data_IF_265539208252
#
_entry.id   IF_265539208252
#
_cell.length_a   1.000
_cell.length_b   1.000
_cell.length_c   1.000
_cell.angle_alpha   90.00
_cell.angle_beta   90.00
_cell.angle_gamma   90.00
#
_symmetry.space_group_name_H-M   'P 1'
#
loop_
_entity.id
_entity.type
_entity.pdbx_description
1 polymer ?
#
# COMPACT_ATOMS: atom_id res chain seq x y z
N UNK A 1 -4.87 -2.28 -3.76
CA UNK A 1 -4.05 -3.55 -2.97
C UNK A 1 -2.55 -2.81 -3.94
N UNK A 2 -1.31 -2.76 -3.05
CA UNK A 2 -0.15 -3.13 -3.71
C UNK A 2 0.31 -4.63 -3.69
N UNK A 3 0.53 -5.43 -4.64
CA UNK A 3 1.58 -7.00 -4.31
C UNK A 3 2.64 -7.11 -5.10
N UNK A 4 3.54 -7.95 -4.15
CA UNK A 4 4.94 -8.02 -4.72
C UNK A 4 4.57 -9.11 -6.12
N UNK A 5 5.74 -8.80 -6.81
CA UNK A 5 5.84 -9.80 -7.95
C UNK A 5 6.13 -11.43 -7.77
N UNK A 6 5.22 -12.16 -8.11
CA UNK A 6 4.92 -13.76 -8.02
C UNK A 6 4.93 -13.79 -6.45
N UNK A 7 4.39 -13.01 -5.63
CA UNK A 7 3.61 -13.20 -3.91
C UNK A 7 4.85 -12.80 -3.56
N UNK A 8 6.26 -12.51 -4.11
CA UNK A 8 7.33 -12.30 -3.25
C UNK A 8 6.89 -10.93 -1.59
N UNK A 9 7.91 -11.71 -1.08
CA UNK A 9 7.80 -11.05 0.48
C UNK A 9 8.61 -9.57 -0.11
N UNK A 10 8.09 -8.74 0.45
CA UNK A 10 8.22 -6.95 0.06
C UNK A 10 8.67 -6.12 1.28
N UNK A 11 8.15 -7.39 2.51
CA UNK A 11 8.56 -6.87 3.89
C UNK A 11 9.44 -7.75 4.58
N UNK A 12 10.97 -7.55 4.90
CA UNK A 12 11.91 -8.99 5.41
C UNK A 12 12.13 -8.11 6.70
N UNK A 13 12.10 -6.65 6.99
CA UNK A 13 12.20 -6.28 8.28
C UNK A 13 11.72 -5.46 8.83
N UNK A 14 11.38 -4.62 10.14
CA UNK A 14 10.68 -3.72 10.49
C UNK A 14 11.23 -2.03 10.18
N UNK A 15 12.14 -2.19 9.43
CA UNK A 15 12.98 -1.02 8.42
C UNK A 15 11.82 -0.87 7.26
N UNK A 16 11.40 -1.65 6.56
CA UNK A 16 11.01 -1.92 5.65
C UNK A 16 9.01 -1.28 5.28
N UNK A 17 8.54 -1.69 6.55
CA UNK A 17 7.28 -1.49 7.14
C UNK A 17 7.44 0.22 7.50
N UNK A 18 8.30 0.79 8.27
CA UNK A 18 8.67 1.95 8.78
C UNK A 18 8.92 2.78 7.38
N UNK A 19 9.91 2.41 6.45
CA UNK A 19 9.64 3.02 5.57
C UNK A 19 8.20 2.85 4.48
N UNK A 20 7.90 2.13 3.81
CA UNK A 20 6.39 2.39 3.32
C UNK A 20 5.33 3.42 4.12
N UNK A 21 5.83 2.77 5.45
CA UNK A 21 4.60 3.76 6.14
C UNK A 21 4.85 5.71 5.71
N UNK A 22 6.09 5.66 6.02
CA UNK A 22 6.58 7.09 5.70
C UNK A 22 6.75 7.50 4.51
N UNK A 23 6.81 6.98 3.61
CA UNK A 23 6.76 7.49 1.80
C UNK A 23 4.85 7.43 2.20
N UNK A 24 4.38 6.81 2.56
CA UNK A 24 2.61 6.91 2.02
C UNK A 24 2.52 8.57 3.08
N UNK A 25 3.02 8.84 4.48
CA UNK A 25 2.82 10.40 5.01
C UNK A 25 3.71 10.85 4.04
N UNK A 26 4.68 11.09 3.29
CA UNK A 26 5.50 12.34 2.61
C UNK A 26 4.34 12.16 1.46
N UNK A 27 4.20 10.85 0.60
CA UNK A 27 3.08 10.97 -0.46
C UNK A 27 1.50 12.04 -0.40
N UNK A 28 1.37 11.62 0.71
CA UNK A 28 -0.22 12.71 1.73
C UNK A 28 0.27 13.70 1.64
N UNK A 29 1.02 14.51 2.23
CA UNK A 29 1.66 15.99 2.21
C UNK A 29 1.41 16.71 0.56
N UNK A 30 2.28 15.79 -0.25
CA UNK A 30 1.91 16.29 -1.67
C UNK A 30 0.48 15.82 -2.10
N UNK A 31 -0.21 14.96 -2.35
CA UNK A 31 -1.03 14.66 -2.89
C UNK A 31 -2.93 15.34 -2.10
N UNK A 32 -2.48 15.00 -0.77
CA UNK A 32 -3.66 15.27 0.01
C UNK A 32 -4.64 14.16 0.45
N UNK A 33 -4.43 13.20 0.26
CA UNK A 33 -5.55 12.25 0.16
C UNK A 33 -5.64 12.18 1.49
N UNK A 34 -6.89 11.18 1.98
CA UNK A 34 -6.76 10.74 2.88
C UNK A 34 -6.92 9.12 3.32
N UNK A 35 -6.58 8.73 4.54
CA UNK A 35 -6.46 7.39 4.33
C UNK A 35 -7.44 7.08 5.86
N UNK A 36 -8.51 5.84 5.39
CA UNK A 36 -9.54 5.68 6.34
C UNK A 36 -8.60 3.78 7.47
N UNK A 37 -7.86 3.24 6.67
CA UNK A 37 -7.26 2.15 7.03
C UNK A 37 -6.24 1.46 6.07
N UNK A 38 -5.25 0.76 6.99
CA UNK A 38 -4.08 0.00 6.13
C UNK A 38 -3.69 -1.07 6.66
N UNK A 39 -3.59 -2.13 6.23
CA UNK A 39 -3.16 -3.41 6.60
C UNK A 39 -1.63 -3.93 5.51
N UNK A 40 -0.46 -3.99 6.32
CA UNK A 40 0.65 -4.33 5.81
C UNK A 40 1.11 -5.79 5.59
N UNK A 41 0.62 -6.26 4.96
CA UNK A 41 1.36 -7.97 5.25
C UNK A 41 2.59 -8.46 4.24
N UNK A 42 3.08 -9.21 5.06
CA UNK A 42 4.64 -9.38 4.69
C UNK A 42 4.93 -9.32 3.26
N UNK A 43 4.05 -9.47 1.89
CA UNK A 43 3.93 -9.72 0.47
C UNK A 43 3.15 -8.79 -0.33
N UNK A 44 2.17 -8.20 0.60
CA UNK A 44 0.94 -7.13 -0.64
C UNK A 44 0.70 -6.19 1.08
N UNK A 45 -0.25 -5.35 0.35
CA UNK A 45 -0.37 -3.84 1.28
C UNK A 45 -2.02 -3.82 0.89
N UNK A 46 -2.67 -3.06 1.62
CA UNK A 46 -4.00 -3.01 1.92
C UNK A 46 -4.07 -1.65 2.37
N UNK A 47 -4.97 -0.81 1.24
CA UNK A 47 -4.81 0.78 1.93
C UNK A 47 -6.52 0.93 1.44
N UNK A 48 -7.74 1.74 2.19
CA UNK A 48 -8.16 2.37 2.34
C UNK A 48 -7.98 3.76 2.12
N UNK A 49 -8.89 4.42 0.53
CA UNK A 49 -8.02 5.81 0.52
C UNK A 49 -8.92 6.62 0.10
N UNK A 50 -9.35 7.78 0.51
CA UNK A 50 -10.20 8.49 -0.35
C UNK A 50 -8.98 9.79 -0.93
N UNK A 51 -9.22 9.77 -1.87
CA UNK A 51 -8.63 10.89 -3.03
C UNK A 51 -8.61 12.13 -3.07
N UNK A 52 -8.14 13.70 -3.11
CA UNK A 52 -8.90 14.74 -2.66
C UNK A 52 -7.93 15.42 -3.91
N UNK A 53 -6.66 15.54 -4.13
CA UNK A 53 -6.44 16.69 -5.38
C UNK A 53 -5.50 16.04 -6.29
N UNK A 54 -5.33 14.55 -6.27
CA UNK A 54 -4.59 13.74 -7.26
C UNK A 54 -5.40 12.58 -7.38
N UNK A 55 -5.48 12.48 -8.73
CA UNK A 55 -6.13 10.70 -9.31
C UNK A 55 -5.44 9.80 -8.21
N UNK A 56 -5.91 8.60 -7.50
CA UNK A 56 -5.53 7.44 -7.14
C UNK A 56 -4.33 6.65 -7.91
N UNK A 57 -4.53 7.25 -9.68
CA UNK A 57 -3.16 6.42 -10.03
C UNK A 57 -1.70 7.28 -9.87
N UNK A 58 -2.28 8.07 -9.68
CA UNK A 58 -0.90 9.22 -9.44
C UNK A 58 -0.08 9.06 -8.43
N UNK A 59 -1.42 9.12 -7.20
CA UNK A 59 -0.67 8.63 -5.91
C UNK A 59 0.21 7.53 -5.42
N UNK A 60 -0.33 6.07 -6.19
CA UNK A 60 0.01 4.89 -5.90
C UNK A 60 0.95 4.77 -7.05
N UNK A 61 1.34 5.79 -8.20
CA UNK A 61 2.73 5.77 -8.86
C UNK A 61 3.54 6.40 -7.99
N UNK A 62 3.57 7.49 -7.18
CA UNK A 62 3.86 8.07 -6.22
C UNK A 62 4.78 7.29 -5.08
N UNK A 63 4.05 6.78 -4.79
CA UNK A 63 4.42 5.86 -3.37
C UNK A 63 5.22 4.34 -3.93
N UNK A 64 4.60 4.14 -4.76
CA UNK A 64 5.48 2.79 -5.47
C UNK A 64 6.80 2.85 -6.01
N UNK A 65 7.22 4.17 -6.83
CA UNK A 65 8.42 4.66 -7.63
C UNK A 65 9.39 4.73 -6.53
N UNK A 66 8.86 5.70 -5.11
CA UNK A 66 9.56 5.83 -4.23
C UNK A 66 9.90 5.12 -3.25
N UNK A 67 9.44 3.99 -3.11
CA UNK A 67 9.28 3.07 -2.20
C UNK A 67 10.09 1.66 -2.73
N UNK A 68 9.46 1.94 -4.09
CA UNK A 68 10.77 0.58 -4.93
C UNK A 68 12.02 1.38 -5.43
N UNK A 69 12.46 2.41 -5.45
CA UNK A 69 13.71 2.88 -5.56
C UNK A 69 14.70 2.98 -4.24
N UNK A 70 13.92 2.83 -3.17
CA UNK A 70 14.97 2.50 -1.82
C UNK A 70 14.94 1.32 -1.42
N UNK A 71 13.74 0.40 -1.61
CA UNK A 71 13.91 -0.96 -1.78
C UNK A 71 15.53 -1.69 -2.58
N UNK A 72 15.31 -1.00 -3.64
CA UNK A 72 16.31 -1.70 -4.26
C UNK A 72 17.40 -1.15 -4.49
N UNK A 73 17.59 -0.27 -3.58
CA UNK A 73 18.61 0.44 -2.97
C UNK A 73 19.18 -0.40 -1.98
N UNK A 74 18.50 -0.61 -0.98
CA UNK A 74 18.69 -1.50 0.29
C UNK A 74 18.93 -3.11 0.03
N UNK A 75 18.38 -3.94 -0.76
CA UNK A 75 18.64 -5.05 -1.08
C UNK A 75 19.26 -5.49 -2.12
N UNK A 76 19.99 -4.48 -2.69
CA UNK A 76 21.05 -4.45 -3.95
C UNK A 76 20.52 -4.97 -5.40
N UNK A 77 18.56 -4.43 -5.46
CA UNK A 77 17.97 -5.77 -6.51
C UNK A 77 17.61 -4.51 -7.39
N UNK A 78 17.34 -4.99 -9.08
CA UNK A 78 17.12 -4.19 -9.99
C UNK A 78 15.50 -4.67 -10.32
N UNK A 79 14.69 -3.76 -11.42
CA UNK A 79 13.82 -4.53 -11.84
C UNK A 79 12.29 -4.26 -11.00
N UNK A 80 11.34 -4.42 -11.39
CA UNK A 80 10.15 -4.34 -10.34
C UNK A 80 9.98 -4.76 -9.48
N UNK A 81 9.34 -4.35 -7.98
CA UNK A 81 8.70 -4.67 -7.08
C UNK A 81 7.38 -5.23 -7.05
N UNK A 82 6.52 -4.52 -7.58
CA UNK A 82 5.08 -4.61 -7.38
C UNK A 82 4.78 -5.10 -8.98
N UNK A 83 3.58 -6.38 -8.40
CA UNK A 83 3.05 -7.33 -9.85
C UNK A 83 2.28 -6.38 -11.04
N UNK A 84 1.52 -5.02 -10.70
CA UNK A 84 0.43 -4.40 -10.89
C UNK A 84 0.69 -2.72 -10.16
N UNK A 85 0.27 -1.95 -11.69
CA UNK A 85 0.10 -0.12 -10.72
C UNK A 85 -0.53 -0.79 -9.42
N UNK A 86 -1.54 -1.14 -9.49
CA UNK A 86 -2.56 -1.33 -8.41
C UNK A 86 -3.90 -2.55 -8.56
N UNK A 87 -4.38 -2.65 -7.68
CA UNK A 87 -5.45 -3.02 -7.81
C UNK A 87 -6.88 -2.06 -6.69
N UNK A 88 -7.49 -1.83 -7.23
CA UNK A 88 -8.65 -0.73 -6.72
C UNK A 88 -10.10 -1.11 -6.72
N UNK A 89 -10.94 -0.95 -6.03
CA UNK A 89 -12.49 -1.30 -5.76
C UNK A 89 -13.08 0.04 -5.01
N UNK A 90 -13.68 0.37 -6.02
CA UNK A 90 -14.75 1.95 -5.35
C UNK A 90 -15.70 1.36 -4.18
N UNK A 91 -15.46 1.97 -3.23
CA UNK A 91 -16.24 1.90 -2.30
C UNK A 91 -17.48 3.31 -1.70
N UNK A 92 -18.86 2.84 -2.13
CA UNK A 92 -19.84 3.82 -2.73
C UNK A 92 -21.00 4.22 -2.05
N UNK A 93 -21.09 3.49 -0.65
CA UNK A 93 -21.83 2.88 0.73
C UNK A 93 -21.23 2.89 2.01
N UNK A 94 -21.87 3.53 2.77
CA UNK A 94 -21.37 3.77 4.40
C UNK A 94 -21.45 2.39 5.08
N UNK A 95 -22.49 1.27 4.44
CA UNK A 95 -22.23 0.15 4.45
C UNK A 95 -21.42 -0.74 4.13
N UNK A 96 -21.12 -0.35 3.21
CA UNK A 96 -19.51 -1.04 2.42
C UNK A 96 -18.24 -0.50 2.75
N UNK A 97 -18.50 0.29 3.18
CA UNK A 97 -17.01 1.41 3.76
C UNK A 97 -16.72 0.74 5.04
N UNK A 98 -17.62 0.22 6.32
CA UNK A 98 -17.73 -0.55 7.19
C UNK A 98 -17.28 -2.04 7.43
N UNK A 99 -17.56 -2.46 5.83
CA UNK A 99 -17.29 -3.83 5.57
C UNK A 99 -15.76 -3.97 5.40
N UNK A 100 -15.25 -3.24 4.34
CA UNK A 100 -14.30 -3.07 3.90
C UNK A 100 -13.17 -2.94 5.11
N UNK A 101 -13.14 -1.97 6.35
CA UNK A 101 -12.78 -1.51 7.04
C UNK A 101 -12.40 -2.67 8.00
N UNK A 102 -13.35 -3.46 8.33
CA UNK A 102 -13.34 -4.75 9.01
C UNK A 102 -12.79 -5.37 7.98
N UNK A 103 -12.59 -6.03 6.86
CA UNK A 103 -11.87 -6.79 6.18
C UNK A 103 -10.38 -6.10 5.96
N UNK A 104 -10.04 -5.21 6.22
CA UNK A 104 -8.60 -4.95 6.33
C UNK A 104 -7.95 -5.14 6.90
N UNK A 105 -8.76 -4.76 8.43
CA UNK A 105 -8.29 -5.19 10.00
C UNK A 105 -8.12 -6.66 10.43
N UNK A 106 -9.06 -7.28 9.87
CA UNK A 106 -8.90 -9.02 9.50
C UNK A 106 -7.75 -9.86 8.75
N UNK A 107 -7.41 -9.00 7.71
CA UNK A 107 -6.13 -9.84 6.77
C UNK A 107 -5.19 -10.78 7.70
N UNK A 108 -4.83 -9.63 8.57
CA UNK A 108 -3.83 -10.50 9.65
C UNK A 108 -3.91 -11.57 10.05
N UNK A 109 -4.99 -11.48 10.93
CA UNK A 109 -5.74 -12.94 11.83
C UNK A 109 -6.15 -14.01 10.91
N UNK A 110 -6.46 -13.90 9.25
CA UNK A 110 -7.08 -14.85 8.92
C UNK A 110 -5.96 -15.13 8.10
N UNK A 111 -4.70 -14.52 7.53
CA UNK A 111 -3.16 -14.91 7.64
C UNK A 111 -2.45 -15.81 9.06
N UNK A 112 -3.22 -15.74 9.96
CA UNK A 112 -2.71 -16.62 11.29
C UNK A 112 -1.36 -16.00 11.02
N UNK A 113 -1.19 -14.27 11.42
CA UNK A 113 -0.32 -13.54 11.41
C UNK A 113 -0.52 -12.79 13.29
#
# INVERSE_FOLDING_TARGET
>A
MLRGINGQVIFHDNKDYEKLIQTIKEIKEISKYEVYAYCLMTNHVHLLIKERNEDLGIVFRRIGAKYVYWYNHKYKRRGYLFQDRYKSEAVESDEYLLTVLRYIHQNPVKAGI
#
